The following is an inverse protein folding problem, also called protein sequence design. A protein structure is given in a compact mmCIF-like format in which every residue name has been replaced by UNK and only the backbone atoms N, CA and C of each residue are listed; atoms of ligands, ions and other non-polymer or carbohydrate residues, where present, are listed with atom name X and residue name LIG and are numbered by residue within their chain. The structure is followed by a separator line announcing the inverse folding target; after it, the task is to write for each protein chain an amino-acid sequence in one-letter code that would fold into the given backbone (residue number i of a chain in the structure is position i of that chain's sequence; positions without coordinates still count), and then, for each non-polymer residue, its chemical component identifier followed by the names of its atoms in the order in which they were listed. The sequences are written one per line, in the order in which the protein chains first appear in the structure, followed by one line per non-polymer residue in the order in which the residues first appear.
data_IF_036224062989
#
_entry.id   IF_036224062989
#
_cell.length_a   1.000
_cell.length_b   1.000
_cell.length_c   1.000
_cell.angle_alpha   90.00
_cell.angle_beta   90.00
_cell.angle_gamma   90.00
#
_symmetry.space_group_name_H-M   'P 1'
#
loop_
_entity.id
_entity.type
_entity.pdbx_description
1 polymer ?
#
# COMPACT_ATOMS: atom_id res chain seq x y z
N UNK A 1 15.59 54.93 -1.44
CA UNK A 1 15.75 53.52 -1.86
C UNK A 1 17.42 53.87 -2.64
N UNK A 2 18.57 53.12 -1.91
CA UNK A 2 19.29 53.11 -3.18
C UNK A 2 19.71 51.99 -3.66
N UNK A 3 19.73 52.21 -5.05
CA UNK A 3 19.68 51.50 -6.12
C UNK A 3 21.19 50.89 -6.16
N UNK A 4 21.57 49.86 -5.99
CA UNK A 4 22.91 48.88 -5.26
C UNK A 4 22.99 47.90 -7.04
N UNK A 5 23.81 48.51 -8.11
CA UNK A 5 24.36 47.67 -8.86
C UNK A 5 25.44 46.67 -8.65
N UNK A 6 25.44 45.36 -9.18
CA UNK A 6 26.39 44.53 -8.57
C UNK A 6 27.55 43.96 -9.93
N UNK A 7 26.90 44.48 -11.22
CA UNK A 7 28.08 44.71 -12.00
C UNK A 7 28.04 45.60 -12.84
N UNK A 8 27.76 46.70 -12.16
CA UNK A 8 28.55 47.94 -13.30
C UNK A 8 28.98 48.56 -11.85
N UNK A 9 30.54 48.82 -11.73
CA UNK A 9 31.54 49.66 -10.85
C UNK A 9 30.89 51.04 -10.57
N UNK A 10 30.88 51.55 -9.46
CA UNK A 10 30.17 52.82 -9.35
C UNK A 10 31.51 53.42 -9.21
N UNK A 11 32.47 53.52 -10.15
CA UNK A 11 33.75 54.35 -10.51
C UNK A 11 33.92 54.64 -11.56
N UNK A 12 32.82 54.12 -12.75
CA UNK A 12 32.95 54.54 -13.80
C UNK A 12 32.93 56.39 -14.14
N UNK A 13 33.41 56.18 -14.66
CA UNK A 13 33.94 58.35 -15.40
C UNK A 13 33.51 58.66 -16.52
N UNK A 14 33.54 57.15 -17.40
CA UNK A 14 32.84 57.21 -19.06
C UNK A 14 31.96 57.72 -19.09
N UNK A 15 31.33 58.26 -20.18
CA UNK A 15 30.15 58.84 -20.25
C UNK A 15 29.61 57.61 -21.27
N UNK A 16 28.11 57.48 -20.39
CA UNK A 16 28.08 56.05 -21.30
C UNK A 16 26.13 55.97 -20.89
N UNK A 17 25.61 55.13 -20.97
CA UNK A 17 24.57 54.42 -20.69
C UNK A 17 24.34 52.59 -20.41
N UNK A 18 24.46 52.57 -19.15
CA UNK A 18 24.81 51.20 -18.65
C UNK A 18 23.60 50.95 -17.95
N UNK A 19 23.11 49.28 -18.51
CA UNK A 19 22.23 48.33 -17.65
C UNK A 19 22.37 47.44 -17.43
N UNK A 20 21.67 47.05 -16.44
CA UNK A 20 22.17 46.24 -15.98
C UNK A 20 20.67 44.84 -15.69
N UNK A 21 20.45 43.97 -15.94
CA UNK A 21 19.50 43.37 -15.83
C UNK A 21 19.92 42.15 -14.78
N UNK A 22 19.06 42.65 -13.83
CA UNK A 22 19.08 41.51 -12.18
C UNK A 22 18.17 40.33 -12.56
N UNK A 23 18.76 39.15 -12.86
CA UNK A 23 17.68 38.17 -12.51
C UNK A 23 18.01 37.71 -11.77
N UNK A 24 18.22 38.07 -11.12
CA UNK A 24 18.34 37.12 -9.40
C UNK A 24 16.48 37.05 -8.66
N UNK A 25 15.94 37.84 -9.01
CA UNK A 25 14.32 37.84 -9.05
C UNK A 25 13.65 37.38 -9.70
N UNK A 26 13.99 37.01 -11.07
CA UNK A 26 13.81 36.41 -11.94
C UNK A 26 12.99 35.33 -11.59
N UNK A 27 11.82 34.57 -11.49
CA UNK A 27 10.98 33.57 -10.94
C UNK A 27 11.44 33.07 -12.39
N UNK A 28 12.20 31.61 -12.61
CA UNK A 28 11.99 30.41 -13.57
C UNK A 28 10.74 30.58 -14.20
N UNK A 29 10.46 30.91 -15.45
CA UNK A 29 8.83 31.04 -15.88
C UNK A 29 7.93 29.80 -15.51
N UNK A 30 6.76 29.87 -15.86
CA UNK A 30 6.29 29.12 -15.24
C UNK A 30 6.24 27.53 -15.20
N UNK A 31 7.20 27.27 -15.23
CA UNK A 31 7.61 25.62 -14.53
C UNK A 31 6.25 25.15 -14.89
N UNK A 32 5.97 23.76 -15.07
CA UNK A 32 4.55 22.93 -15.04
C UNK A 32 5.21 22.76 -13.32
N UNK A 33 4.30 22.88 -11.94
CA UNK A 33 4.97 22.27 -10.45
C UNK A 33 4.82 20.81 -10.75
N UNK A 34 6.23 19.96 -9.88
CA UNK A 34 5.91 18.69 -10.14
C UNK A 34 4.84 18.44 -8.95
N UNK A 35 4.40 17.22 -9.82
CA UNK A 35 3.07 16.52 -8.91
C UNK A 35 3.77 15.80 -7.56
N UNK A 36 3.24 15.84 -6.42
CA UNK A 36 4.06 15.02 -4.96
C UNK A 36 3.04 13.82 -4.64
N UNK A 37 3.85 13.26 -4.44
CA UNK A 37 2.87 11.93 -3.60
C UNK A 37 3.01 11.38 -2.24
N UNK A 38 2.82 11.61 -1.41
CA UNK A 38 2.98 10.99 -0.15
C UNK A 38 2.44 9.66 0.08
N UNK A 39 3.10 8.59 1.17
CA UNK A 39 2.54 7.55 1.21
C UNK A 39 2.45 7.26 2.82
N UNK A 40 1.41 7.21 3.60
CA UNK A 40 1.75 6.62 4.79
C UNK A 40 1.55 5.31 4.90
N UNK A 41 2.57 4.65 5.89
CA UNK A 41 2.37 2.96 6.50
C UNK A 41 3.34 2.85 7.74
N UNK A 42 3.06 1.77 8.43
CA UNK A 42 3.38 1.04 9.22
C UNK A 42 5.13 0.81 8.66
N UNK A 43 6.29 1.31 9.76
CA UNK A 43 7.63 0.73 9.22
C UNK A 43 7.84 -0.66 10.18
N UNK A 44 8.85 -1.38 10.13
CA UNK A 44 9.20 -2.79 10.66
C UNK A 44 9.98 -1.81 12.06
N UNK A 45 9.67 -1.88 13.20
CA UNK A 45 10.52 -1.81 14.31
C UNK A 45 11.24 -2.49 14.53
N UNK A 46 12.64 -2.64 14.95
CA UNK A 46 13.28 -3.54 15.91
C UNK A 46 12.57 -3.97 16.81
N UNK A 47 11.74 -5.05 16.59
CA UNK A 47 11.00 -5.75 17.93
C UNK A 47 11.87 -7.28 18.20
N UNK A 48 11.89 -7.92 19.25
CA UNK A 48 11.73 -9.54 19.22
C UNK A 48 10.86 -10.02 18.84
N UNK A 49 11.08 -11.00 18.00
CA UNK A 49 9.76 -11.99 17.80
C UNK A 49 9.51 -12.80 19.16
N UNK A 50 7.86 -12.75 18.64
CA UNK A 50 7.24 -13.40 19.84
C UNK A 50 7.24 -14.42 20.13
N UNK A 51 8.55 -14.97 19.85
CA UNK A 51 9.18 -16.70 20.19
C UNK A 51 10.18 -16.52 20.82
N UNK A 52 10.65 -15.61 21.18
CA UNK A 52 12.37 -14.90 21.55
C UNK A 52 13.27 -15.30 20.65
N UNK A 53 13.15 -15.66 19.48
CA UNK A 53 14.08 -16.03 18.45
C UNK A 53 14.51 -14.14 17.89
N UNK A 54 15.56 -13.66 17.80
CA UNK A 54 16.20 -12.60 17.17
C UNK A 54 15.78 -12.69 15.58
N UNK A 55 15.08 -12.14 14.96
CA UNK A 55 14.95 -12.11 14.03
C UNK A 55 15.22 -10.49 13.32
N UNK A 56 16.90 -10.65 13.05
CA UNK A 56 17.14 -8.81 12.84
C UNK A 56 16.42 -8.90 11.31
N UNK A 57 14.90 -8.06 11.95
CA UNK A 57 14.28 -7.51 10.73
C UNK A 57 14.98 -6.32 10.53
N UNK A 58 15.47 -6.24 9.37
CA UNK A 58 16.40 -4.96 8.95
C UNK A 58 15.03 -3.56 9.02
N UNK A 59 15.78 -3.05 10.58
CA UNK A 59 15.13 -1.76 11.16
C UNK A 59 15.25 -0.82 9.66
N UNK A 60 14.01 -0.09 10.01
CA UNK A 60 14.00 1.02 8.99
C UNK A 60 14.86 2.14 9.70
N UNK A 61 15.36 3.00 8.79
CA UNK A 61 16.71 3.74 9.25
C UNK A 61 15.45 5.34 8.64
N UNK A 62 14.32 5.67 8.18
CA UNK A 62 13.60 6.60 8.35
C UNK A 62 12.99 7.59 9.69
N UNK A 63 13.12 9.07 9.72
CA UNK A 63 12.70 8.96 11.28
C UNK A 63 11.20 9.11 10.94
N UNK A 64 10.59 8.63 12.07
CA UNK A 64 9.02 8.73 12.38
C UNK A 64 8.31 9.50 12.04
N UNK A 65 7.20 9.99 11.57
CA UNK A 65 6.47 10.92 11.31
C UNK A 65 7.02 11.80 10.42
N UNK A 66 7.60 11.55 9.55
CA UNK A 66 8.28 12.64 8.95
C UNK A 66 8.60 12.38 7.44
N UNK A 67 8.25 13.14 6.32
CA UNK A 67 8.21 12.72 4.70
C UNK A 67 9.20 12.24 4.44
N UNK A 68 9.92 11.48 3.97
CA UNK A 68 11.31 10.78 3.47
C UNK A 68 10.97 10.65 1.76
N UNK A 69 12.03 11.22 0.98
CA UNK A 69 11.89 11.34 -0.38
C UNK A 69 12.62 9.89 -0.36
N UNK A 70 11.96 8.89 -1.46
CA UNK A 70 12.31 7.51 -2.08
C UNK A 70 12.16 7.62 -3.50
N UNK A 71 13.06 7.34 -4.28
CA UNK A 71 13.01 7.12 -5.55
C UNK A 71 13.14 5.74 -6.20
N UNK A 72 13.24 4.73 -4.95
CA UNK A 72 13.23 3.44 -5.37
C UNK A 72 12.75 2.37 -4.37
N UNK A 73 12.44 1.12 -5.12
CA UNK A 73 12.31 0.38 -4.32
C UNK A 73 13.47 0.11 -2.63
N UNK A 74 14.67 -0.10 -3.22
CA UNK A 74 15.51 0.05 -2.49
C UNK A 74 15.46 0.83 -1.69
N UNK A 75 15.30 2.10 -1.64
CA UNK A 75 15.06 3.39 -0.73
C UNK A 75 14.01 3.23 0.09
N UNK A 76 12.51 2.71 -0.38
CA UNK A 76 12.01 2.62 0.53
C UNK A 76 12.11 1.11 1.58
N UNK A 77 12.38 0.27 0.96
CA UNK A 77 12.81 -0.76 2.11
C UNK A 77 13.86 0.08 3.40
N UNK A 78 14.75 0.33 2.64
CA UNK A 78 15.89 1.25 3.76
C UNK A 78 15.33 1.99 4.92
N UNK A 79 14.51 2.68 3.98
CA UNK A 79 13.70 3.64 4.96
C UNK A 79 12.32 3.07 6.09
N UNK A 80 11.80 2.01 5.92
CA UNK A 80 10.82 1.47 6.21
C UNK A 80 11.21 -0.42 6.77
N UNK A 81 12.31 -0.67 6.14
CA UNK A 81 12.26 -2.31 6.19
C UNK A 81 11.74 -2.82 5.39
N UNK A 82 12.20 -4.13 4.99
CA UNK A 82 11.42 -4.97 3.87
C UNK A 82 9.72 -5.78 4.60
N UNK A 83 9.20 -6.30 3.74
CA UNK A 83 8.30 -6.31 4.41
C UNK A 83 7.23 -5.12 4.76
N UNK A 84 7.36 -4.51 5.15
CA UNK A 84 6.50 -3.08 5.84
C UNK A 84 5.24 -2.81 5.05
N UNK A 85 4.62 -2.48 5.44
CA UNK A 85 3.28 -1.63 5.20
C UNK A 85 3.92 -0.22 4.15
N UNK A 86 4.53 0.38 4.96
CA UNK A 86 5.13 1.64 3.63
C UNK A 86 6.13 1.23 2.95
N UNK A 87 6.69 -0.14 2.70
CA UNK A 87 7.65 -0.55 2.23
C UNK A 87 7.05 -1.34 0.77
N UNK A 88 6.19 -2.00 0.98
CA UNK A 88 5.56 -2.76 0.06
C UNK A 88 4.34 -1.41 -0.55
N UNK A 89 3.77 -0.73 -0.29
CA UNK A 89 3.06 0.61 -0.75
C UNK A 89 3.63 1.26 -1.84
N UNK A 90 4.78 1.56 -1.13
CA UNK A 90 5.75 2.80 -1.77
C UNK A 90 6.14 1.77 -2.64
N UNK A 91 6.84 0.27 -2.92
CA UNK A 91 7.21 -0.68 -4.06
C UNK A 91 6.08 -0.90 -5.30
N UNK A 92 5.14 -0.94 -4.91
CA UNK A 92 3.65 -0.68 -6.07
C UNK A 92 3.94 0.11 -6.36
N UNK A 93 3.59 1.80 -6.11
CA UNK A 93 3.30 3.02 -6.41
C UNK A 93 4.75 3.02 -7.41
N UNK A 94 5.74 3.03 -6.95
CA UNK A 94 6.72 3.45 -7.86
C UNK A 94 6.65 2.25 -8.96
N UNK A 95 6.50 1.23 -8.83
CA UNK A 95 6.58 0.08 -10.06
C UNK A 95 5.85 0.45 -11.19
N UNK A 96 4.54 1.78 -10.47
CA UNK A 96 3.65 2.15 -11.97
C UNK A 96 3.95 3.47 -12.34
N UNK A 97 4.75 4.16 -11.41
CA UNK A 97 4.93 5.59 -11.47
C UNK A 97 5.90 5.85 -10.65
N UNK A 98 7.20 6.10 -11.56
CA UNK A 98 8.26 6.35 -11.02
C UNK A 98 9.11 7.88 -11.25
N UNK A 99 8.00 8.72 -11.97
CA UNK A 99 8.48 9.50 -12.56
C UNK A 99 8.10 11.27 -11.47
N UNK A 100 6.93 10.66 -10.47
CA UNK A 100 6.24 11.60 -9.54
C UNK A 100 7.13 11.48 -8.29
N UNK A 101 7.88 12.26 -8.02
CA UNK A 101 8.32 12.60 -6.74
C UNK A 101 7.73 12.08 -5.49
N UNK A 102 8.19 10.82 -4.79
CA UNK A 102 7.38 9.97 -3.85
C UNK A 102 7.89 10.21 -2.45
N UNK A 103 6.44 10.21 -1.23
CA UNK A 103 7.52 10.75 0.31
C UNK A 103 6.97 9.81 0.51
N UNK A 104 7.53 8.84 1.70
CA UNK A 104 7.65 7.83 2.24
C UNK A 104 7.43 8.37 3.96
N UNK A 105 6.24 8.54 4.82
CA UNK A 105 6.13 8.84 5.94
C UNK A 105 5.75 7.64 6.99
N UNK A 106 7.11 7.24 7.35
CA UNK A 106 7.02 5.95 8.33
C UNK A 106 6.52 6.60 9.46
N UNK A 107 5.76 5.20 10.05
CA UNK A 107 4.65 5.39 11.46
C UNK A 107 4.81 4.53 12.05
N UNK A 108 5.69 4.41 13.01
CA UNK A 108 5.25 3.46 14.56
C UNK A 108 4.56 2.15 14.49
N UNK A 109 4.22 1.11 15.13
CA UNK A 109 3.77 0.10 14.39
C UNK A 109 2.37 0.42 16.15
N UNK A 110 1.38 0.36 16.41
CA UNK A 110 0.23 0.88 17.47
C UNK A 110 0.54 -0.50 18.56
N UNK A 111 0.75 0.03 20.19
CA UNK A 111 0.84 -1.19 20.85
C UNK A 111 -0.36 -1.54 21.33
N UNK A 112 -1.06 -2.55 20.12
CA UNK A 112 -2.06 -3.37 20.24
C UNK A 112 -1.55 -4.91 19.65
N UNK A 113 -3.02 -5.40 19.81
CA UNK A 113 -2.49 -7.31 19.22
C UNK A 113 -2.84 -6.72 17.66
N UNK A 114 -1.84 -8.32 16.86
CA UNK A 114 -1.55 -8.21 15.78
C UNK A 114 -2.68 -9.21 15.41
N UNK A 115 -3.04 -9.33 13.95
CA UNK A 115 -4.24 -10.41 13.78
C UNK A 115 -3.21 -11.81 13.28
N UNK A 116 -4.32 -12.77 13.69
CA UNK A 116 -3.31 -13.87 13.84
C UNK A 116 -4.77 -14.68 12.43
N UNK A 117 -4.28 -15.99 11.83
CA UNK A 117 -5.15 -16.61 11.18
C UNK A 117 -4.40 -18.25 10.95
N UNK A 118 -5.12 -19.11 10.65
CA UNK A 118 -4.26 -20.51 10.59
C UNK A 118 -4.55 -21.27 9.04
N UNK A 119 -3.65 -22.01 9.06
CA UNK A 119 -3.91 -23.07 7.95
C UNK A 119 -3.55 -24.45 8.58
N UNK A 120 -5.03 -25.50 8.70
CA UNK A 120 -4.89 -26.78 9.04
C UNK A 120 -4.49 -27.86 8.27
N UNK A 121 -3.47 -28.46 8.12
CA UNK A 121 -3.74 -29.58 7.57
C UNK A 121 -3.99 -30.70 7.76
N UNK A 122 -4.49 -31.75 7.35
CA UNK A 122 -4.77 -32.79 7.57
C UNK A 122 -4.13 -33.75 6.31
N UNK A 123 -3.74 -34.90 6.49
CA UNK A 123 -2.87 -35.90 5.36
C UNK A 123 -3.45 -37.12 5.78
N UNK A 124 -4.09 -38.29 5.18
CA UNK A 124 -4.03 -39.31 5.05
C UNK A 124 -4.19 -40.29 3.84
N UNK A 125 -2.86 -41.04 3.83
CA UNK A 125 -2.59 -41.83 2.61
C UNK A 125 -2.73 -40.91 1.14
N UNK A 126 -1.66 -39.55 1.65
CA UNK A 126 -1.28 -38.96 0.83
C UNK A 126 -1.10 -39.02 -0.52
N UNK A 127 -1.06 -38.64 -1.34
CA UNK A 127 -0.40 -38.73 -2.68
C UNK A 127 0.66 -38.10 -3.16
N UNK A 128 1.75 -38.16 -3.96
CA UNK A 128 2.81 -37.11 -3.86
C UNK A 128 1.71 -35.90 -5.34
N UNK A 129 2.57 -34.54 -4.92
CA UNK A 129 1.72 -33.64 -5.60
C UNK A 129 2.59 -31.91 -4.30
N UNK A 130 1.72 -31.07 -4.99
CA UNK A 130 2.13 -29.68 -4.60
C UNK A 130 0.73 -29.10 -3.56
N UNK A 131 0.65 -28.60 -2.38
CA UNK A 131 -0.06 -27.72 -2.11
C UNK A 131 0.01 -26.28 -2.48
N UNK A 132 -0.96 -25.52 -3.35
CA UNK A 132 -0.68 -23.94 -2.85
C UNK A 132 -1.14 -23.64 -1.76
N UNK A 133 -0.23 -22.05 -0.94
CA UNK A 133 -0.97 -21.39 -0.20
C UNK A 133 -0.41 -20.25 -0.51
N UNK A 134 -1.58 -19.49 -0.77
CA UNK A 134 -1.06 -17.97 -0.76
C UNK A 134 -1.59 -17.32 0.01
N UNK A 135 -0.31 -15.86 0.39
CA UNK A 135 -0.97 -15.09 1.93
C UNK A 135 -0.63 -13.80 1.06
N UNK A 136 -1.23 -12.97 1.36
CA UNK A 136 -1.28 -11.43 0.73
C UNK A 136 -0.80 -11.24 -0.83
N UNK A 137 -1.01 -12.39 -1.60
CA UNK A 137 -1.25 -13.21 -2.95
C UNK A 137 0.31 -13.44 -3.21
N UNK A 138 1.23 -13.48 -2.11
CA UNK A 138 2.71 -14.35 -2.06
C UNK A 138 2.17 -15.78 -2.48
N UNK A 139 2.46 -16.64 -3.39
CA UNK A 139 2.15 -18.04 -3.70
C UNK A 139 3.70 -18.90 -2.64
N UNK A 140 3.40 -19.50 -1.65
CA UNK A 140 3.92 -20.87 -0.89
C UNK A 140 3.54 -21.89 -1.63
N UNK A 141 4.67 -22.66 -1.87
CA UNK A 141 4.35 -24.23 -2.12
C UNK A 141 4.57 -25.21 -1.33
N UNK A 142 3.96 -25.98 -0.94
CA UNK A 142 4.34 -26.80 0.05
C UNK A 142 4.38 -28.43 -1.16
N UNK A 143 5.49 -29.04 -0.60
CA UNK A 143 5.54 -30.23 -1.55
C UNK A 143 4.76 -31.49 -0.51
N UNK A 144 4.25 -32.52 -1.19
CA UNK A 144 3.57 -33.21 -0.60
C UNK A 144 4.14 -34.74 -1.27
N UNK A 145 4.92 -35.59 -0.11
CA UNK A 145 5.13 -37.47 -0.42
C UNK A 145 4.00 -38.10 0.02
N UNK A 146 4.13 -39.08 -0.52
CA UNK A 146 3.68 -40.24 0.04
C UNK A 146 3.54 -40.73 1.45
N UNK A 147 4.37 -40.53 2.22
CA UNK A 147 4.73 -40.05 3.71
C UNK A 147 4.48 -39.22 4.28
N UNK A 148 3.91 -37.98 3.52
CA UNK A 148 3.60 -36.64 4.60
C UNK A 148 2.51 -36.84 5.65
N UNK A 149 2.97 -36.13 6.36
CA UNK A 149 2.15 -36.24 7.84
C UNK A 149 1.38 -34.36 8.28
N UNK A 150 0.46 -34.51 8.43
CA UNK A 150 -0.11 -32.98 8.68
C UNK A 150 1.11 -31.96 9.07
N UNK A 151 1.64 -32.78 10.18
CA UNK A 151 2.74 -31.71 11.14
C UNK A 151 3.86 -31.33 9.85
N UNK A 152 4.27 -32.53 9.28
CA UNK A 152 5.45 -32.29 8.12
C UNK A 152 5.12 -31.19 6.77
N UNK A 153 4.13 -31.34 6.87
CA UNK A 153 2.97 -30.18 5.76
C UNK A 153 2.90 -28.95 5.85
N UNK A 154 2.94 -28.42 7.30
CA UNK A 154 2.85 -27.56 8.36
C UNK A 154 3.77 -27.21 8.64
N UNK A 155 5.13 -27.59 9.09
CA UNK A 155 6.36 -27.58 9.23
C UNK A 155 6.91 -26.40 7.81
N UNK A 156 6.58 -27.68 6.40
CA UNK A 156 7.61 -26.83 5.45
C UNK A 156 6.44 -26.06 4.92
N UNK A 157 5.26 -24.82 5.09
CA UNK A 157 4.81 -23.68 4.93
C UNK A 157 5.48 -22.81 5.56
N UNK A 158 5.69 -23.47 7.20
CA UNK A 158 5.83 -22.49 8.23
C UNK A 158 7.68 -21.99 8.01
N UNK A 159 8.23 -22.60 7.23
CA UNK A 159 9.44 -22.85 6.91
C UNK A 159 9.57 -21.99 5.24
N UNK A 160 9.07 -21.94 4.38
CA UNK A 160 8.95 -21.62 3.47
C UNK A 160 8.48 -20.19 3.54
N UNK A 161 7.26 -19.70 4.39
CA UNK A 161 7.04 -18.30 5.03
C UNK A 161 7.99 -17.37 5.63
N UNK A 162 8.49 -18.39 6.56
CA UNK A 162 9.84 -17.42 7.65
C UNK A 162 11.18 -17.11 7.11
N UNK A 163 11.06 -18.14 5.83
CA UNK A 163 12.55 -17.83 4.74
C UNK A 163 11.96 -16.41 4.12
N UNK A 164 10.44 -15.91 3.55
CA UNK A 164 10.69 -15.31 2.98
C UNK A 164 10.70 -13.86 3.65
N UNK A 165 11.92 -13.07 3.25
CA UNK A 165 12.02 -11.45 3.90
C UNK A 165 10.77 -10.26 3.44
N UNK A 166 9.95 -11.18 2.18
CA UNK A 166 9.09 -10.09 2.05
C UNK A 166 7.42 -10.33 2.67
N UNK A 167 7.38 -11.13 3.12
CA UNK A 167 6.60 -12.11 3.91
C UNK A 167 5.79 -10.94 4.86
N UNK A 168 4.80 -10.91 4.54
CA UNK A 168 3.82 -9.76 5.94
C UNK A 168 3.29 -10.33 7.15
N UNK A 169 3.48 -11.50 7.53
CA UNK A 169 3.20 -12.79 8.16
C UNK A 169 4.66 -13.40 8.87
N UNK A 170 4.57 -14.21 10.29
CA UNK A 170 4.94 -14.69 10.49
C UNK A 170 4.30 -16.26 10.83
N UNK A 171 5.01 -17.46 10.97
CA UNK A 171 4.27 -18.74 11.13
C UNK A 171 5.03 -19.55 12.12
N UNK A 172 4.08 -19.70 12.66
CA UNK A 172 4.34 -21.11 14.21
C UNK A 172 3.45 -22.21 13.99
N UNK A 173 4.23 -23.19 14.14
CA UNK A 173 3.31 -24.18 14.18
C UNK A 173 2.94 -25.24 14.91
N UNK A 174 2.06 -25.82 15.26
CA UNK A 174 1.51 -27.05 16.50
C UNK A 174 0.13 -27.86 15.48
N UNK A 175 1.74 -29.09 15.81
CA UNK A 175 0.64 -30.33 15.12
C UNK A 175 -0.72 -30.42 14.08
N UNK A 176 0.47 -30.05 13.08
CA UNK A 176 -1.18 -29.60 11.64
C UNK A 176 -1.30 -28.42 11.67
N UNK A 177 -1.24 -27.36 12.57
CA UNK A 177 -1.55 -26.39 12.33
C UNK A 177 -0.74 -25.28 12.29
N UNK A 178 -0.54 -24.56 11.00
CA UNK A 178 0.18 -23.49 10.75
C UNK A 178 -0.54 -21.78 11.27
N UNK A 179 -0.22 -21.24 12.31
CA UNK A 179 -0.73 -19.98 12.92
C UNK A 179 -0.02 -18.75 12.35
N UNK A 180 -0.17 -18.45 11.52
CA UNK A 180 0.06 -16.74 10.85
C UNK A 180 -0.39 -15.85 11.59
N UNK A 181 0.58 -15.06 12.19
CA UNK A 181 0.92 -13.99 12.93
C UNK A 181 0.80 -12.45 12.16
N UNK A 182 0.21 -11.51 12.21
CA UNK A 182 0.87 -10.17 11.10
C UNK A 182 2.25 -9.92 11.69
N UNK A 183 3.28 -9.36 10.62
CA UNK A 183 4.13 -8.53 11.56
C UNK A 183 3.33 -7.36 11.89
N UNK A 184 2.94 -6.08 11.27
CA UNK A 184 2.12 -5.23 11.90
C UNK A 184 0.94 -5.64 12.65
N UNK A 185 1.21 -5.15 14.16
CA UNK A 185 0.01 -4.99 14.65
C UNK A 185 -1.35 -4.07 14.63
N UNK A 186 -2.65 -4.44 14.57
CA UNK A 186 -3.40 -2.98 13.97
C UNK A 186 -4.50 -4.19 13.20
N UNK A 187 -5.44 -2.49 13.29
CA UNK A 187 -6.47 -3.53 12.56
C UNK A 187 -6.46 -4.15 11.00
N UNK A 188 -5.62 -3.03 10.28
CA UNK A 188 -5.37 -3.25 9.02
C UNK A 188 -4.82 -5.02 8.14
N UNK A 189 -4.07 -5.62 9.42
CA UNK A 189 -3.61 -6.50 9.34
C UNK A 189 -4.66 -7.88 8.89
N UNK A 190 -5.71 -7.35 9.32
CA UNK A 190 -7.40 -8.18 9.52
C UNK A 190 -7.28 -8.36 7.87
N UNK A 191 -6.85 -7.37 6.70
CA UNK A 191 -6.82 -7.26 5.55
C UNK A 191 -5.94 -8.09 4.50
N UNK A 192 -5.23 -8.84 5.50
CA UNK A 192 -4.12 -9.87 4.86
C UNK A 192 -5.48 -10.81 4.24
N UNK A 193 -5.09 -11.42 3.40
CA UNK A 193 -5.77 -12.68 2.59
C UNK A 193 -5.09 -13.89 2.69
N UNK A 194 -5.89 -15.14 3.09
CA UNK A 194 -4.94 -16.35 3.17
C UNK A 194 -5.83 -16.93 2.49
N UNK A 195 -5.40 -17.93 1.43
CA UNK A 195 -5.81 -18.91 0.10
C UNK A 195 -5.14 -20.12 0.17
N UNK A 196 -5.79 -21.31 -0.45
CA UNK A 196 -5.28 -22.43 -0.87
C UNK A 196 -5.93 -22.35 -2.66
N UNK A 197 -5.21 -23.18 -2.81
CA UNK A 197 -5.65 -23.26 -4.33
C UNK A 197 -5.91 -22.29 -5.42
N UNK A 198 -5.44 -20.73 -5.59
CA UNK A 198 -6.36 -19.33 -5.57
C UNK A 198 -6.54 -19.71 -7.46
N UNK A 199 -5.66 -20.35 -7.90
CA UNK A 199 -5.52 -20.38 -9.37
C UNK A 199 -6.03 -21.60 -9.42
N UNK A 200 -6.60 -21.38 -10.97
CA UNK A 200 -7.78 -22.74 -11.65
C UNK A 200 -6.79 -23.96 -12.15
N UNK A 201 -5.48 -23.74 -12.17
CA UNK A 201 -4.88 -25.10 -12.49
C UNK A 201 -4.08 -25.93 -11.15
N UNK A 202 -5.04 -25.14 -9.92
CA UNK A 202 -3.92 -25.23 -8.41
C UNK A 202 -4.72 -26.65 -8.08
N UNK A 203 -4.13 -27.48 -7.83
CA UNK A 203 -4.91 -29.22 -7.28
C UNK A 203 -4.13 -29.09 -5.64
N UNK A 204 -5.43 -29.66 -4.63
CA UNK A 204 -4.30 -30.18 -3.22
C UNK A 204 -4.54 -31.92 -4.54
N UNK A 205 -3.52 -32.66 -3.62
CA UNK A 205 -3.34 -33.89 -4.02
C UNK A 205 -4.46 -34.52 -3.19
N UNK A 206 -4.30 -35.99 -3.67
CA UNK A 206 -5.75 -36.52 -2.90
C UNK A 206 -4.72 -37.17 -1.64
N UNK A 207 -6.12 -37.49 -0.39
CA UNK A 207 -5.24 -37.37 0.85
C UNK A 207 -4.95 -36.55 1.74
N UNK A 208 -4.82 -35.15 0.95
CA UNK A 208 -4.23 -34.03 1.89
C UNK A 208 -5.77 -33.19 1.90
N UNK A 209 -5.87 -32.19 3.02
CA UNK A 209 -6.74 -31.07 2.89
C UNK A 209 -6.11 -29.77 3.89
N UNK A 210 -6.58 -28.88 3.26
CA UNK A 210 -5.98 -27.77 4.09
C UNK A 210 -7.13 -26.98 4.36
N UNK A 211 -7.53 -26.57 5.14
CA UNK A 211 -8.47 -25.42 6.14
C UNK A 211 -8.12 -24.22 6.07
N UNK A 212 -8.40 -23.12 5.61
CA UNK A 212 -7.94 -21.37 6.05
C UNK A 212 -8.73 -21.17 7.23
N UNK A 213 -8.35 -20.48 8.26
CA UNK A 213 -9.13 -19.59 8.71
C UNK A 213 -8.87 -18.46 8.58
N UNK A 214 -9.59 -16.96 8.01
CA UNK A 214 -9.00 -15.88 7.98
C UNK A 214 -8.14 -14.99 9.01
N UNK A 215 -7.50 -13.85 8.07
CA UNK A 215 -7.34 -13.17 9.88
C UNK A 215 -7.65 -12.40 10.12
N UNK A 216 -7.72 -12.16 11.62
CA UNK A 216 -8.65 -11.57 12.50
C UNK A 216 -8.08 -11.48 13.81
N UNK A 217 -8.91 -10.74 14.18
CA UNK A 217 -7.77 -10.60 16.00
C UNK A 217 -7.48 -9.19 15.84
N UNK A 218 -6.77 -8.60 14.92
CA UNK A 218 -6.09 -7.48 14.85
C UNK A 218 -6.75 -6.16 15.40
N UNK A 219 -6.29 -5.19 16.23
CA UNK A 219 -7.11 -3.90 17.27
C UNK A 219 -6.07 -2.86 16.82
N UNK A 220 -6.51 -1.52 16.78
CA UNK A 220 -6.23 -0.38 17.15
C UNK A 220 -5.28 -0.22 16.01
N UNK A 221 -5.06 1.14 16.02
CA UNK A 221 -4.33 2.09 14.47
C UNK A 221 -3.61 3.29 15.06
N UNK A 222 -2.64 3.64 14.87
CA UNK A 222 -1.98 5.07 15.51
C UNK A 222 -2.66 6.27 14.87
N UNK A 223 -2.23 7.67 15.72
CA UNK A 223 -2.71 8.65 15.35
C UNK A 223 -1.86 9.45 14.14
N UNK A 224 -2.51 9.83 13.60
CA UNK A 224 -1.67 10.69 12.91
C UNK A 224 -1.16 12.01 13.08
N UNK A 225 -1.82 12.72 13.35
CA UNK A 225 -2.33 13.95 14.17
C UNK A 225 -0.61 14.35 13.50
N UNK A 226 0.75 13.79 14.37
CA UNK A 226 2.30 14.48 14.39
C UNK A 226 2.78 14.08 12.89
N UNK A 227 2.25 13.23 12.52
CA UNK A 227 2.68 12.57 10.89
C UNK A 227 1.68 14.01 9.93
N UNK A 228 0.34 14.44 10.19
CA UNK A 228 -0.06 15.28 9.37
C UNK A 228 0.66 16.64 9.46
N UNK A 229 1.03 16.90 10.74
CA UNK A 229 1.37 18.58 11.55
C UNK A 229 2.56 18.22 10.67
N UNK A 230 3.57 17.38 10.21
CA UNK A 230 4.99 17.48 9.83
C UNK A 230 4.75 17.45 8.33
N UNK A 231 4.19 17.76 7.83
CA UNK A 231 3.94 17.52 5.88
C UNK A 231 3.81 19.01 6.08
N UNK A 232 3.58 19.61 6.94
CA UNK A 232 3.91 21.80 6.96
C UNK A 232 3.18 22.18 5.82
N UNK A 233 3.46 22.97 5.24
CA UNK A 233 2.56 23.86 3.89
C UNK A 233 2.96 23.51 2.52
N UNK A 234 3.81 21.88 2.95
CA UNK A 234 4.12 21.28 1.15
C UNK A 234 2.61 21.17 0.71
N UNK A 235 2.91 20.76 -0.49
CA UNK A 235 1.30 20.36 -1.45
C UNK A 235 1.78 19.04 -1.92
N UNK A 236 0.94 18.13 -1.47
CA UNK A 236 0.73 16.63 -1.86
C UNK A 236 -0.13 16.08 -2.45
N UNK A 237 -0.33 16.67 -3.68
CA UNK A 237 -1.54 16.01 -4.82
C UNK A 237 -2.15 14.46 -4.80
N UNK A 238 -1.18 13.82 -4.52
CA UNK A 238 -1.66 12.12 -4.24
C UNK A 238 -0.76 11.80 -2.90
N UNK A 239 -2.17 11.72 -2.10
CA UNK A 239 -1.77 10.54 -0.59
C UNK A 239 -2.74 9.91 -0.36
N UNK A 240 -1.57 8.72 -0.36
CA UNK A 240 -2.05 7.24 -0.34
C UNK A 240 -1.93 6.77 1.63
N UNK A 241 -2.63 6.16 1.91
CA UNK A 241 -2.87 5.59 3.35
C UNK A 241 -2.73 4.05 3.42
N UNK A 242 -1.63 3.48 3.84
CA UNK A 242 -1.75 2.24 4.44
C UNK A 242 -3.42 1.58 5.24
N UNK A 243 -2.82 2.97 6.53
CA UNK A 243 -3.76 3.32 7.86
C UNK A 243 -5.08 3.62 7.34
N UNK A 244 -6.35 2.38 7.79
CA UNK A 244 -7.48 2.44 7.22
C UNK A 244 -8.59 2.89 8.27
N UNK A 245 -8.43 2.99 9.81
CA UNK A 245 -9.21 2.82 10.84
C UNK A 245 -9.85 4.39 10.94
N UNK A 246 -11.16 4.46 10.85
CA UNK A 246 -11.67 5.36 10.33
C UNK A 246 -11.28 7.41 10.94
N UNK A 247 -10.57 7.29 12.54
CA UNK A 247 -9.70 8.11 12.58
C UNK A 247 -9.10 8.86 12.19
N UNK A 248 -8.39 8.13 11.67
CA UNK A 248 -7.32 8.29 10.70
C UNK A 248 -7.62 8.69 9.60
N UNK A 249 -8.16 8.26 8.61
CA UNK A 249 -8.78 8.40 7.36
C UNK A 249 -9.63 10.14 7.57
N UNK A 250 -10.67 10.42 8.53
CA UNK A 250 -11.00 11.31 9.22
C UNK A 250 -10.15 12.54 9.18
N UNK A 251 -9.12 12.32 10.27
CA UNK A 251 -7.69 13.09 10.15
C UNK A 251 -7.20 13.40 8.67
N UNK A 252 -7.34 12.75 7.86
CA UNK A 252 -6.64 13.10 6.82
C UNK A 252 -7.13 13.77 5.77
N UNK A 253 -8.65 13.32 5.92
CA UNK A 253 -9.99 14.21 5.02
C UNK A 253 -10.43 15.96 5.61
N UNK A 254 -9.98 15.62 7.20
CA UNK A 254 -9.72 17.05 7.47
C UNK A 254 -9.12 17.88 6.94
N UNK A 255 -7.66 17.46 7.14
CA UNK A 255 -6.75 18.17 6.62
C UNK A 255 -6.71 18.65 4.97
N UNK A 256 -7.09 17.57 4.43
CA UNK A 256 -6.99 17.88 2.54
C UNK A 256 -8.32 19.08 2.25
N UNK A 257 -9.23 19.15 3.53
CA UNK A 257 -10.33 19.66 3.08
C UNK A 257 -9.96 21.35 3.74
N UNK A 258 -9.11 21.26 4.72
CA UNK A 258 -8.30 22.38 5.24
C UNK A 258 -7.51 23.09 4.07
N UNK A 259 -6.71 22.10 3.59
CA UNK A 259 -5.80 22.48 2.24
C UNK A 259 -6.09 23.04 0.75
N UNK A 260 -7.54 22.31 1.03
CA UNK A 260 -8.24 23.06 -0.14
C UNK A 260 -9.13 24.86 -0.47
N UNK A 261 -9.10 24.86 0.82
CA UNK A 261 -9.42 25.86 1.84
C UNK A 261 -9.05 27.23 0.50
N UNK A 262 -9.75 28.22 0.94
CA UNK A 262 -8.73 29.41 -0.67
C UNK A 262 -8.12 30.27 -0.16
N UNK A 263 -7.42 30.11 1.06
CA UNK A 263 -6.04 30.70 2.21
C UNK A 263 -4.76 30.16 1.62
N UNK A 264 -5.30 28.43 1.43
CA UNK A 264 -3.48 27.99 1.75
C UNK A 264 -3.62 26.83 0.19
N UNK A 265 -4.84 26.70 -0.81
CA UNK A 265 -4.33 26.51 -2.00
C UNK A 265 -3.90 25.19 -2.68
N UNK A 266 -3.81 24.23 -1.31
CA UNK A 266 -2.58 22.94 -1.73
C UNK A 266 -3.31 21.89 -1.45
N UNK A 267 -4.64 21.41 -2.67
CA UNK A 267 -5.44 20.56 -2.62
C UNK A 267 -4.39 19.27 -2.98
N UNK A 268 -4.89 17.95 -2.36
CA UNK A 268 -4.45 16.85 -2.65
C UNK A 268 -5.70 15.92 -2.83
N UNK A 269 -5.18 14.38 -2.83
CA UNK A 269 -6.63 13.45 -3.09
C UNK A 269 -6.15 12.05 -2.28
N UNK A 270 -6.76 11.79 -1.26
CA UNK A 270 -6.72 10.53 -0.79
C UNK A 270 -6.87 9.03 -1.14
N UNK A 271 -5.95 7.83 -1.51
CA UNK A 271 -6.29 6.94 -1.80
C UNK A 271 -5.99 6.09 -0.61
N UNK A 272 -6.66 5.03 -0.25
CA UNK A 272 -7.12 4.08 0.42
C UNK A 272 -7.58 2.95 -0.21
N UNK A 273 -7.41 1.40 0.14
CA UNK A 273 -7.52 0.28 -0.10
C UNK A 273 -8.05 -0.79 0.54
N UNK A 274 -9.61 -1.47 0.01
CA UNK A 274 -10.32 -2.24 0.51
C UNK A 274 -11.38 -3.57 -0.02
N UNK A 275 -10.46 -4.61 0.41
CA UNK A 275 -10.26 -5.70 0.00
C UNK A 275 -11.64 -7.04 0.85
N UNK A 276 -12.94 -7.48 0.07
CA UNK A 276 -13.92 -7.46 0.76
C UNK A 276 -15.33 -8.24 -0.10
N UNK A 277 -16.17 -8.78 0.10
CA UNK A 277 -17.29 -9.08 -0.65
C UNK A 277 -17.85 -7.52 -0.49
N UNK A 278 -18.46 -7.89 -1.54
CA UNK A 278 -19.80 -6.39 -2.53
C UNK A 278 -20.16 -6.07 -0.97
N UNK A 279 -21.00 -6.62 -0.06
CA UNK A 279 -21.41 -6.06 1.08
C UNK A 279 -20.91 -5.39 2.14
N UNK A 280 -19.88 -6.08 2.37
CA UNK A 280 -18.60 -5.86 3.40
C UNK A 280 -18.08 -4.23 2.61
N UNK A 281 -18.03 -4.02 1.43
CA UNK A 281 -17.08 -3.05 0.90
C UNK A 281 -18.71 -2.17 0.60
N UNK A 282 -19.56 -1.87 0.36
CA UNK A 282 -20.98 -0.79 0.53
C UNK A 282 -21.42 -0.31 2.07
N UNK A 283 -20.89 -0.76 2.69
CA UNK A 283 -21.13 -0.79 4.75
C UNK A 283 -19.64 0.33 4.35
N UNK A 284 -18.43 -0.31 4.46
CA UNK A 284 -17.35 0.96 4.53
C UNK A 284 -17.29 2.38 3.44
N UNK A 285 -18.11 2.05 2.28
CA UNK A 285 -18.28 3.11 1.47
C UNK A 285 -19.24 4.22 2.05
N UNK A 286 -20.64 3.80 2.53
CA UNK A 286 -21.40 4.50 3.12
C UNK A 286 -20.99 4.96 4.24
N UNK A 287 -19.90 4.88 5.20
CA UNK A 287 -19.39 5.74 6.14
C UNK A 287 -18.56 7.10 5.79
N UNK A 288 -17.56 6.88 4.65
CA UNK A 288 -16.43 6.99 4.10
C UNK A 288 -16.38 7.67 2.92
N UNK A 289 -17.35 8.24 2.70
CA UNK A 289 -18.13 9.20 1.10
C UNK A 289 -17.40 10.67 1.14
N UNK A 290 -16.31 10.77 0.61
CA UNK A 290 -15.69 11.80 0.34
C UNK A 290 -15.30 12.06 -0.44
N UNK A 291 -15.69 13.75 -1.47
CA UNK A 291 -14.80 14.07 -2.68
C UNK A 291 -13.94 14.01 -2.59
N UNK A 292 -12.79 14.29 -1.45
CA UNK A 292 -11.06 14.13 -1.55
C UNK A 292 -10.90 12.86 -1.14
N UNK A 293 -12.00 11.28 -1.32
CA UNK A 293 -10.91 10.78 -0.79
C UNK A 293 -11.49 9.32 -1.89
N UNK A 294 -10.89 8.56 -2.38
CA UNK A 294 -10.72 7.53 -2.73
C UNK A 294 -10.33 6.52 -2.57
N UNK A 295 -11.63 5.04 -2.33
CA UNK A 295 -11.10 3.61 -1.93
C UNK A 295 -11.23 3.40 -3.05
N UNK A 296 -10.09 1.98 -3.32
CA UNK A 296 -9.47 1.26 -4.40
C UNK A 296 -10.55 0.28 -4.19
N UNK A 297 -11.82 -0.52 -4.35
CA UNK A 297 -12.51 -1.80 -4.42
C UNK A 297 -11.80 -2.66 -4.92
N UNK A 298 -11.20 -3.15 -4.78
CA UNK A 298 -10.81 -4.74 -5.00
C UNK A 298 -11.26 -5.89 -5.41
N UNK A 299 -12.68 -5.84 -4.94
CA UNK A 299 -13.47 -7.31 -4.59
C UNK A 299 -12.85 -8.00 -3.20
N UNK A 300 -12.86 -9.31 -3.77
CA UNK A 300 -12.07 -10.89 -2.79
C UNK A 300 -10.94 -10.70 -3.40
N UNK A 301 -9.74 -9.91 -4.09
CA UNK A 301 -8.51 -10.21 -4.68
C UNK A 301 -7.86 -10.44 -3.35
N UNK A 302 -6.61 -11.15 -3.54
CA UNK A 302 -6.07 -11.74 -2.51
C UNK A 302 -4.55 -10.87 -2.11
N UNK A 303 -5.02 -9.54 -3.09
CA UNK A 303 -3.80 -8.67 -3.14
C UNK A 303 -4.02 -7.57 -1.74
N UNK A 304 -2.63 -7.02 -0.82
CA UNK A 304 -2.94 -6.48 -0.11
C UNK A 304 -4.02 -5.17 -0.23
N UNK A 305 -4.56 -4.51 0.83
CA UNK A 305 -4.98 -3.47 0.63
C UNK A 305 -4.51 -2.23 0.11
N UNK A 306 -3.61 -2.24 1.12
CA UNK A 306 -2.81 -1.21 0.91
C UNK A 306 -1.47 -0.79 -0.52
N UNK A 307 -1.58 -2.43 -0.88
CA UNK A 307 -0.59 -2.47 -1.84
C UNK A 307 -1.69 -1.85 -3.52
N UNK A 308 -3.08 -2.01 -3.25
CA UNK A 308 -4.01 -1.76 -3.93
C UNK A 308 -4.39 -0.47 -3.86
N UNK A 309 -4.05 0.50 -2.80
CA UNK A 309 -4.60 2.10 -2.94
C UNK A 309 -2.91 2.46 -3.48
N UNK A 310 -2.02 1.81 -3.20
CA UNK A 310 -1.10 2.59 -3.56
C UNK A 310 -0.59 2.48 -5.16
N UNK A 311 -0.72 1.22 -5.50
CA UNK A 311 -1.16 0.93 -7.41
C UNK A 311 -2.38 2.00 -8.10
N UNK A 312 -3.63 2.10 -7.38
CA UNK A 312 -4.48 3.03 -8.15
C UNK A 312 -4.23 4.12 -7.93
N UNK A 313 -3.33 4.83 -7.03
CA UNK A 313 -3.15 5.94 -6.67
C UNK A 313 -1.85 6.67 -7.72
N UNK A 314 -0.97 5.38 -8.26
CA UNK A 314 0.23 5.60 -9.23
C UNK A 314 -0.32 5.58 -10.24
N UNK A 315 -0.83 4.93 -10.74
CA UNK A 315 -1.94 5.34 -11.86
C UNK A 315 -2.93 6.60 -12.29
N UNK A 316 -3.09 6.81 -11.51
CA UNK A 316 -4.24 8.44 -11.48
C UNK A 316 -3.33 9.56 -11.07
N UNK A 317 -2.02 9.61 -10.27
CA UNK A 317 -0.64 10.46 -10.85
C UNK A 317 -0.05 10.35 -11.44
N UNK A 318 -0.35 9.08 -12.32
CA UNK A 318 0.76 9.45 -13.63
C UNK A 318 -0.43 10.03 -14.59
N UNK A 319 -1.85 9.74 -14.65
CA UNK A 319 -2.55 9.89 -15.65
C UNK A 319 -2.69 11.33 -15.38
N UNK A 320 -2.73 11.66 -14.56
CA UNK A 320 -3.47 13.50 -13.79
C UNK A 320 -1.82 14.21 -15.06
N UNK A 321 -0.93 13.64 -14.61
CA UNK A 321 0.85 14.59 -15.21
C UNK A 321 0.64 14.12 -16.74
N UNK A 322 0.11 13.44 -17.29
CA UNK A 322 0.40 13.30 -18.82
C UNK A 322 -1.05 13.64 -19.58
N UNK A 323 -2.46 13.41 -19.05
CA UNK A 323 -3.62 13.99 -18.98
C UNK A 323 -4.48 14.06 -18.80
N UNK A 324 -4.64 15.22 -18.12
CA UNK A 324 -5.75 15.21 -16.94
C UNK A 324 -7.36 15.34 -17.28
N UNK A 325 -7.45 15.42 -18.44
CA UNK A 325 -8.55 15.22 -19.12
C UNK A 325 -8.90 14.30 -19.66
N UNK A 326 -8.30 13.44 -19.31
CA UNK A 326 -8.60 11.84 -20.08
C UNK A 326 -8.78 10.84 -18.53
N UNK A 327 -10.37 10.07 -18.96
CA UNK A 327 -10.96 9.27 -17.96
C UNK A 327 -9.73 8.40 -17.37
N UNK A 328 -10.24 7.83 -16.28
CA UNK A 328 -9.33 6.80 -15.71
C UNK A 328 -9.84 4.75 -16.09
N UNK A 329 -10.90 5.58 -16.65
CA UNK A 329 -11.35 3.78 -17.27
C UNK A 329 -10.33 3.02 -18.23
N UNK A 330 -9.88 1.76 -17.75
CA UNK A 330 -9.36 1.01 -18.82
C UNK A 330 -7.35 1.04 -18.44
N UNK A 331 -7.96 1.77 -17.28
CA UNK A 331 -6.02 2.07 -16.86
C UNK A 331 -5.82 1.17 -16.30
N UNK A 332 -4.67 0.32 -16.55
CA UNK A 332 -4.45 -0.87 -15.71
C UNK A 332 -3.33 -0.98 -14.44
N UNK A 333 -3.83 -1.56 -13.26
CA UNK A 333 -3.47 -1.56 -12.50
C UNK A 333 -2.27 -3.05 -12.57
N UNK A 334 -1.20 -2.69 -11.97
CA UNK A 334 -0.30 -3.74 -12.26
C UNK A 334 0.28 -4.69 -10.69
N UNK A 335 -0.16 -3.98 -10.17
CA UNK A 335 0.13 -5.12 -8.94
C UNK A 335 -0.90 -5.72 -8.09
N UNK A 336 -2.11 -5.31 -8.83
CA UNK A 336 -3.37 -6.03 -8.21
C UNK A 336 -3.55 -7.07 -8.54
N UNK A 337 -3.81 -8.53 -7.96
CA UNK A 337 -4.27 -9.64 -8.51
C UNK A 337 -5.76 -9.96 -9.04
N UNK A 338 -6.17 -10.79 -9.87
CA UNK A 338 -7.22 -10.36 -9.74
C UNK A 338 -8.19 -11.22 -9.22
N UNK A 339 -9.57 -11.34 -8.88
CA UNK A 339 -10.26 -12.35 -7.33
C UNK A 339 -10.45 -13.55 -8.22
N UNK A 340 -10.97 -14.58 -7.48
CA UNK A 340 -10.85 -16.06 -8.05
C UNK A 340 -12.11 -15.85 -8.95
N UNK A 341 -12.41 -16.35 -10.05
CA UNK A 341 -13.47 -16.62 -11.16
C UNK A 341 -14.60 -16.21 -10.02
N UNK A 342 -14.52 -17.69 -9.36
CA UNK A 342 -16.53 -17.12 -8.47
C UNK A 342 -16.65 -15.80 -8.03
N UNK A 343 -15.27 -15.21 -7.15
CA UNK A 343 -15.84 -14.53 -6.24
C UNK A 343 -15.55 -12.66 -6.96
N UNK A 344 -15.56 -13.11 -8.49
CA UNK A 344 -15.51 -11.89 -8.94
C UNK A 344 -17.36 -11.59 -9.27
N UNK A 345 -17.14 -10.02 -8.65
CA UNK A 345 -18.34 -9.25 -8.66
C UNK A 345 -19.34 -9.18 -9.98
N UNK A 346 -20.36 -9.45 -9.96
CA UNK A 346 -21.06 -9.11 -11.35
C UNK A 346 -21.63 -7.73 -11.72
N UNK A 347 -21.82 -7.22 -12.65
CA UNK A 347 -22.21 -5.64 -13.86
C UNK A 347 -23.29 -5.10 -12.28
N UNK A 348 -23.90 -5.54 -11.64
CA UNK A 348 -24.79 -4.76 -10.95
C UNK A 348 -24.62 -4.81 -9.41
N UNK A 349 -23.38 -5.30 -8.85
CA UNK A 349 -22.87 -5.37 -7.87
C UNK A 349 -21.60 -4.15 -7.59
N UNK A 350 -21.20 -4.02 -9.02
CA UNK A 350 -19.82 -2.92 -9.43
C UNK A 350 -20.71 -1.59 -9.38
N UNK A 351 -21.40 -1.64 -10.19
CA UNK A 351 -22.85 -0.16 -10.82
C UNK A 351 -22.92 0.03 -8.59
N UNK A 352 -23.08 -0.74 -8.20
CA UNK A 352 -23.51 -0.11 -6.42
C UNK A 352 -21.80 0.03 -5.47
N UNK A 353 -21.77 -0.43 -6.03
CA UNK A 353 -19.99 0.31 -5.00
C UNK A 353 -19.65 1.59 -5.78
N UNK A 354 -19.67 1.90 -7.30
CA UNK A 354 -19.36 2.82 -8.03
C UNK A 354 -20.25 4.34 -7.45
N UNK A 355 -21.90 3.78 -7.38
CA UNK A 355 -22.77 4.44 -6.43
C UNK A 355 -22.46 5.24 -5.46
N UNK A 356 -21.59 4.41 -4.73
CA UNK A 356 -21.68 5.07 -3.36
C UNK A 356 -20.17 5.58 -3.38
N UNK A 357 -19.39 6.14 -4.25
CA UNK A 357 -18.15 6.70 -4.72
C UNK A 357 -17.07 5.89 -4.62
N UNK A 358 -17.19 4.92 -4.74
CA UNK A 358 -15.86 3.49 -4.31
C UNK A 358 -15.09 3.31 -6.29
N UNK A 359 -13.74 3.28 -6.18
CA UNK A 359 -13.11 2.79 -7.38
C UNK A 359 -12.88 1.34 -7.55
N UNK A 360 -13.96 1.09 -8.55
CA UNK A 360 -14.15 -0.53 -9.26
C UNK A 360 -12.52 -0.87 -9.89
N UNK A 361 -12.29 -2.28 -9.51
CA UNK A 361 -10.74 -2.11 -10.48
C UNK A 361 -11.75 -4.04 -10.51
N UNK A 362 -11.23 -4.27 -12.57
CA UNK A 362 -12.05 -5.62 -12.41
C UNK A 362 -10.77 -6.16 -13.33
N UNK A 363 -10.99 -7.25 -13.73
CA UNK A 363 -10.00 -7.76 -15.08
C UNK A 363 -10.68 -7.72 -16.02
N UNK A 364 -9.84 -7.48 -16.80
CA UNK A 364 -10.29 -7.34 -18.56
C UNK A 364 -10.23 -8.47 -18.91
N UNK A 365 -10.28 -8.75 -20.43
CA UNK A 365 -10.51 -9.57 -21.25
C UNK A 365 -9.34 -10.55 -21.23
N UNK A 366 -8.30 -10.39 -21.17
CA UNK A 366 -6.66 -10.30 -20.69
C UNK A 366 -6.64 -10.89 -19.58
N UNK A 367 -7.14 -10.81 -18.80
CA UNK A 367 -6.96 -10.90 -16.90
C UNK A 367 -6.24 -10.17 -16.40
N UNK A 368 -5.85 -8.80 -17.00
CA UNK A 368 -5.47 -7.31 -16.64
C UNK A 368 -6.33 -7.01 -15.72
N UNK A 369 -6.14 -6.71 -14.54
CA UNK A 369 -6.51 -5.89 -13.69
C UNK A 369 -6.83 -4.51 -14.11
N UNK A 370 -7.74 -3.99 -14.65
CA UNK A 370 -7.88 -2.17 -14.73
C UNK A 370 -9.10 -1.72 -13.90
N UNK A 371 -8.95 -0.12 -14.17
CA UNK A 371 -9.91 0.54 -13.29
C UNK A 371 -11.47 0.91 -14.45
N UNK A 372 -12.56 0.61 -13.37
CA UNK A 372 -14.00 0.76 -13.89
C UNK A 372 -14.45 2.31 -14.22
#
# INVERSE_FOLDING_TARGET
MTVSFEQIPSNIKTPGQFVEVDSSQATDGSGERPHKAVIFGYRLGGGAASDGSLVTLSTGAAPVNVPVLVTRESDAIAAAGESSMAAQAAAAFLSTNNQTPTYLVCLDDPATSPATGTVTFTASSPLAGTVNVYIGGTRYQVEVSTAATAATLAALLAAAVNTDSGASVTATVAVGVVTLTAKHPGIEANGIDIRVNYRETDRIPSGVTAVVSPMSGGTGSVSLATAIANLGGERYDTVVSGITEDAAIEALDAELTDRWGPMIDADGHLFTGFAGTQGATTTVLAGRNSFQHTIACVGQSPTLPWVAAADLAAVDAKQTQDDPARGRTGLRCKNVLAPARTDRWAQNERNAVLSLGGATIKPDASGNMVVE
#
